data_IF_208332119679
#
_entry.id   IF_208332119679
#
_cell.length_a   1.000
_cell.length_b   1.000
_cell.length_c   1.000
_cell.angle_alpha   90.00
_cell.angle_beta   90.00
_cell.angle_gamma   90.00
#
_symmetry.space_group_name_H-M   'P 1'
#
loop_
_entity.id
_entity.type
_entity.pdbx_description
1 polymer ?
#
# COMPACT_ATOMS: atom_id res chain seq x y z
N UNK A 1 -9.74 4.47 13.49
CA UNK A 1 -8.39 5.18 12.30
C UNK A 1 -8.38 6.58 11.94
N UNK A 2 -7.23 6.78 11.73
CA UNK A 2 -6.50 8.48 11.62
C UNK A 2 -5.38 8.52 10.92
N UNK A 3 -5.48 9.76 10.28
CA UNK A 3 -4.75 10.08 9.32
C UNK A 3 -3.51 11.03 10.15
N UNK A 4 -2.50 10.75 10.68
CA UNK A 4 -1.89 11.18 11.61
C UNK A 4 -1.04 12.93 11.16
N UNK A 5 -1.20 13.04 9.58
CA UNK A 5 -0.44 13.56 9.07
C UNK A 5 1.57 13.36 8.63
N UNK A 6 2.00 12.49 9.54
CA UNK A 6 3.03 12.15 9.09
C UNK A 6 3.52 11.11 7.45
N UNK A 7 4.82 11.77 7.72
CA UNK A 7 5.22 11.00 6.29
C UNK A 7 6.43 10.79 6.66
N UNK A 8 7.14 9.56 6.04
CA UNK A 8 8.35 9.20 5.97
C UNK A 8 9.09 9.60 4.53
N UNK A 9 10.04 8.99 4.13
CA UNK A 9 10.71 8.75 2.44
C UNK A 9 11.55 7.10 2.78
N UNK A 10 11.14 6.60 2.12
CA UNK A 10 11.72 5.54 2.37
C UNK A 10 13.37 5.45 1.89
N UNK A 11 14.23 6.45 2.22
CA UNK A 11 15.44 6.81 2.50
C UNK A 11 15.60 7.30 4.30
N UNK A 12 14.58 7.69 4.42
CA UNK A 12 14.65 7.91 6.23
C UNK A 12 14.33 6.79 6.58
N UNK A 13 13.60 5.78 6.30
CA UNK A 13 13.06 4.78 7.41
C UNK A 13 12.22 3.52 6.85
N UNK A 14 13.13 2.41 6.67
CA UNK A 14 12.38 0.96 5.94
C UNK A 14 10.94 0.82 6.82
N UNK A 15 9.69 -0.08 5.78
CA UNK A 15 8.68 -0.03 6.53
C UNK A 15 8.74 -1.99 6.86
N UNK A 16 8.25 -2.08 7.89
CA UNK A 16 8.22 -3.41 7.97
C UNK A 16 7.28 -4.09 7.53
N UNK A 17 7.13 -5.48 6.47
CA UNK A 17 6.42 -6.17 6.28
C UNK A 17 5.91 -7.54 7.40
N UNK A 18 4.61 -7.49 7.81
CA UNK A 18 3.63 -8.54 8.91
C UNK A 18 3.18 -9.63 7.46
N UNK A 19 3.37 -10.61 7.48
CA UNK A 19 2.89 -11.81 6.94
C UNK A 19 1.69 -11.64 6.58
N UNK A 20 0.53 -11.78 8.29
CA UNK A 20 -0.79 -11.64 8.29
C UNK A 20 -1.42 -10.35 7.33
N UNK A 21 -0.76 -9.21 7.32
CA UNK A 21 -1.03 -8.09 6.88
C UNK A 21 -0.60 -8.08 5.31
N UNK A 22 0.59 -8.78 4.71
CA UNK A 22 0.68 -9.03 3.82
C UNK A 22 -0.33 -9.56 2.64
N UNK A 23 -0.41 -11.01 3.70
CA UNK A 23 -1.57 -12.33 3.07
C UNK A 23 -3.19 -11.99 3.45
N UNK A 24 -3.15 -10.94 3.58
CA UNK A 24 -4.86 -10.13 3.82
C UNK A 24 -5.59 -10.22 3.07
N UNK A 25 -4.81 -9.95 1.43
CA UNK A 25 -5.32 -9.69 0.01
C UNK A 25 -5.58 -10.22 -0.92
N UNK A 26 -5.99 -11.30 -1.78
CA UNK A 26 -5.61 -12.11 -2.35
C UNK A 26 -4.48 -11.20 -3.53
N UNK A 27 -3.00 -12.16 -4.13
CA UNK A 27 -2.14 -11.56 -5.02
C UNK A 27 -2.51 -10.89 -6.39
N UNK A 28 -1.95 -9.93 -6.52
CA UNK A 28 -2.11 -9.46 -7.54
C UNK A 28 -1.98 -10.74 -9.09
N UNK A 29 -2.63 -10.78 -10.04
CA UNK A 29 -2.33 -11.51 -11.16
C UNK A 29 -0.86 -10.95 -11.46
N UNK A 30 -0.82 -11.98 -12.72
CA UNK A 30 0.65 -12.02 -13.46
C UNK A 30 0.23 -10.31 -14.03
N UNK A 31 -1.06 -10.24 -15.17
CA UNK A 31 -1.04 -9.03 -15.53
C UNK A 31 -0.63 -7.50 -14.59
N UNK A 32 -1.62 -7.58 -13.56
CA UNK A 32 -1.85 -6.62 -12.74
C UNK A 32 -0.82 -6.21 -12.49
N UNK A 33 0.34 -7.33 -11.94
CA UNK A 33 1.77 -6.87 -11.00
C UNK A 33 2.10 -6.42 -12.66
N UNK A 34 2.76 -6.88 -13.48
CA UNK A 34 3.57 -6.50 -14.59
C UNK A 34 2.97 -4.21 -14.43
N UNK A 35 1.42 -4.80 -14.61
CA UNK A 35 1.02 -3.27 -15.18
C UNK A 35 1.76 -2.35 -14.03
N UNK A 36 1.65 -2.50 -12.60
CA UNK A 36 2.07 -2.04 -11.48
C UNK A 36 3.24 -1.41 -11.60
N UNK A 37 3.96 -2.70 -12.48
CA UNK A 37 5.83 -2.28 -12.41
C UNK A 37 6.09 -1.66 -13.70
N UNK A 38 5.03 -1.59 -14.71
CA UNK A 38 5.63 -0.67 -15.50
C UNK A 38 5.40 0.69 -15.13
N UNK A 39 3.93 1.38 -14.71
CA UNK A 39 3.79 2.10 -14.25
C UNK A 39 4.17 3.12 -13.65
N UNK A 40 5.32 2.17 -11.86
CA UNK A 40 6.68 2.61 -11.11
C UNK A 40 7.69 2.91 -11.96
N UNK A 41 7.86 1.70 -13.53
CA UNK A 41 9.03 2.23 -13.83
C UNK A 41 9.21 3.40 -14.89
N UNK A 42 7.87 3.89 -15.41
CA UNK A 42 7.29 5.39 -15.86
C UNK A 42 7.36 6.38 -14.95
N UNK A 43 6.49 6.11 -14.16
CA UNK A 43 6.11 7.03 -13.89
C UNK A 43 6.60 7.84 -12.38
N UNK A 44 6.92 6.61 -11.84
CA UNK A 44 7.53 6.95 -9.88
C UNK A 44 6.43 6.64 -9.10
N UNK A 45 6.67 6.21 -7.70
CA UNK A 45 5.67 5.81 -7.11
C UNK A 45 5.12 7.28 -6.40
N UNK A 46 4.41 7.32 -7.05
CA UNK A 46 3.52 8.89 -6.21
C UNK A 46 2.15 8.83 -5.49
N UNK A 47 1.88 7.35 -5.35
CA UNK A 47 0.85 7.40 -4.05
C UNK A 47 1.77 6.06 -3.03
N UNK A 48 1.63 7.36 -1.93
CA UNK A 48 2.02 6.75 -0.54
C UNK A 48 1.52 5.21 -0.21
N UNK A 49 2.48 4.66 0.28
CA UNK A 49 2.88 3.55 0.96
C UNK A 49 1.63 3.78 2.62
N UNK A 50 0.85 3.17 2.81
CA UNK A 50 0.06 3.27 4.21
C UNK A 50 0.62 2.23 4.98
N UNK A 51 1.07 2.88 6.12
CA UNK A 51 1.51 1.61 7.66
C UNK A 51 0.84 2.47 8.62
N UNK A 52 0.98 1.65 9.53
CA UNK A 52 0.76 2.03 10.60
C UNK A 52 1.81 2.47 11.55
N UNK A 53 1.40 3.30 13.30
CA UNK A 53 2.25 4.12 14.04
C UNK A 53 3.88 3.13 13.92
N UNK A 54 3.68 2.28 14.04
CA UNK A 54 5.27 0.88 14.28
C UNK A 54 5.93 0.43 12.75
N UNK A 55 5.40 1.48 11.73
CA UNK A 55 5.85 1.18 10.55
C UNK A 55 5.52 -0.08 9.85
N UNK A 56 4.49 -0.83 10.13
CA UNK A 56 3.86 -1.82 9.57
C UNK A 56 3.17 -1.52 8.41
N UNK A 57 3.21 -2.27 7.37
CA UNK A 57 2.51 -1.61 5.42
C UNK A 57 1.34 -2.23 5.83
N UNK A 58 0.19 -1.52 5.93
CA UNK A 58 -1.08 -2.07 5.86
C UNK A 58 -1.83 -1.71 4.25
N UNK A 59 -1.09 -0.92 3.58
CA UNK A 59 -2.31 -0.95 2.00
C UNK A 59 -0.78 -0.27 1.38
N UNK A 60 -0.86 -1.20 0.03
CA UNK A 60 0.46 -0.95 -0.81
C UNK A 60 1.81 -1.95 -1.06
N UNK A 61 1.28 -3.27 -0.34
CA UNK A 61 2.25 -4.05 -0.38
C UNK A 61 2.85 -4.39 -1.28
N UNK A 62 2.67 -4.49 -2.91
CA UNK A 62 3.03 -5.16 -3.78
C UNK A 62 3.96 -3.42 -4.55
N UNK A 63 3.06 -2.26 -4.65
CA UNK A 63 3.68 -1.06 -4.92
C UNK A 63 5.02 -1.01 -4.35
N UNK A 64 5.08 -1.09 -2.97
CA UNK A 64 6.52 -1.19 -1.69
C UNK A 64 8.07 -2.29 -2.31
N UNK A 65 6.96 -3.46 -2.38
CA UNK A 65 8.25 -4.33 -3.20
C UNK A 65 8.66 -4.29 -4.36
N UNK A 66 7.84 -3.68 -5.39
CA UNK A 66 8.51 -3.61 -7.08
C UNK A 66 9.55 -1.77 -6.52
N UNK A 67 9.11 -1.46 -5.54
CA UNK A 67 9.96 0.07 -5.29
C UNK A 67 10.85 -0.71 -5.02
N UNK A 68 10.89 -1.42 -4.40
CA UNK A 68 12.20 -1.86 -3.87
C UNK A 68 12.85 -2.07 -4.48
N UNK A 69 12.48 -3.23 -5.16
CA UNK A 69 13.16 -4.11 -6.15
C UNK A 69 13.72 -3.61 -7.26
N UNK A 70 13.22 -2.57 -8.00
CA UNK A 70 14.05 -1.37 -8.72
C UNK A 70 14.26 -0.55 -8.04
N UNK A 71 14.70 -0.11 -7.32
CA UNK A 71 15.54 1.37 -6.15
C UNK A 71 14.72 2.31 -6.74
N UNK A 72 12.99 2.40 -6.69
CA UNK A 72 12.38 4.08 -6.87
C UNK A 72 12.05 3.99 -5.64
N UNK A 73 12.60 4.94 -5.14
CA UNK A 73 12.07 5.99 -3.99
C UNK A 73 10.28 5.93 -3.79
N UNK A 74 9.63 5.78 -2.43
CA UNK A 74 8.69 6.00 -2.30
C UNK A 74 8.54 6.63 -0.78
N UNK A 75 7.17 6.77 -0.33
CA UNK A 75 6.58 7.75 0.65
C UNK A 75 5.91 7.02 1.69
N UNK A 76 5.70 7.07 2.91
CA UNK A 76 5.11 6.34 3.97
C UNK A 76 4.08 7.41 4.70
N UNK A 77 2.91 7.26 4.26
CA UNK A 77 1.69 7.86 5.25
C UNK A 77 1.47 7.14 6.26
N UNK A 78 1.69 7.66 7.26
CA UNK A 78 1.27 6.98 8.85
C UNK A 78 0.30 7.33 9.10
N UNK A 79 -0.56 6.24 9.67
CA UNK A 79 -2.40 6.27 10.02
C UNK A 79 -2.31 5.42 11.46
N UNK A 80 -3.29 5.87 12.39
CA UNK A 80 -3.28 5.56 13.65
C UNK A 80 -4.81 4.61 13.73
N UNK A 81 -4.00 3.61 14.20
CA UNK A 81 -5.09 1.99 14.18
C UNK A 81 -4.76 1.88 15.64
N UNK A 82 -5.95 1.90 16.45
CA UNK A 82 -6.37 1.21 17.57
C UNK A 82 -5.62 -0.46 17.99
N UNK A 83 -6.05 -1.06 16.85
CA UNK A 83 -5.34 -1.89 17.11
C UNK A 83 -5.18 -2.53 16.10
N UNK A 84 -4.28 -3.74 15.17
CA UNK A 84 -3.94 -4.68 14.22
C UNK A 84 -5.48 -5.16 13.49
N UNK A 85 -6.58 -5.19 14.20
CA UNK A 85 -7.55 -5.90 13.71
C UNK A 85 -8.43 -4.71 12.85
N UNK A 86 -8.19 -3.47 13.40
CA UNK A 86 -8.31 -2.49 12.44
C UNK A 86 -7.86 -2.28 11.51
N UNK A 87 -7.02 -2.52 11.29
CA UNK A 87 -5.64 -1.85 10.57
C UNK A 87 -6.34 -2.76 9.52
N UNK A 88 -6.89 -4.30 9.19
CA UNK A 88 -7.13 -5.19 8.66
C UNK A 88 -8.55 -4.91 8.21
N UNK A 89 -9.14 -4.33 8.88
CA UNK A 89 -10.35 -4.03 8.22
C UNK A 89 -10.61 -2.77 7.53
N UNK A 90 -9.74 -1.75 7.64
CA UNK A 90 -9.66 -0.66 7.09
C UNK A 90 -8.72 -0.78 5.75
N UNK A 91 -8.26 -1.97 5.82
CA UNK A 91 -7.75 -2.65 4.28
C UNK A 91 -8.40 -3.18 3.38
N UNK A 92 -9.23 -4.19 4.26
CA UNK A 92 -10.38 -4.61 3.20
C UNK A 92 -11.28 -3.42 2.16
N UNK A 93 -11.69 -2.82 3.48
CA UNK A 93 -12.71 -1.61 3.28
C UNK A 93 -12.50 -0.65 2.18
N UNK A 94 -10.97 -0.22 2.20
CA UNK A 94 -10.74 0.13 0.75
C UNK A 94 -10.06 -0.11 -0.04
N UNK A 95 -9.84 -1.36 -0.27
CA UNK A 95 -10.32 -2.38 -1.59
C UNK A 95 -11.31 -2.49 -1.97
N UNK A 96 -12.48 -2.82 -1.13
CA UNK A 96 -13.91 -2.76 -1.87
C UNK A 96 -14.19 -1.72 -2.02
N UNK A 97 -13.68 -0.25 -1.60
CA UNK A 97 -14.26 1.03 -2.19
C UNK A 97 -13.32 1.02 -3.72
N UNK A 98 -12.29 0.84 -3.49
CA UNK A 98 -11.69 1.15 -5.32
C UNK A 98 -12.24 0.17 -6.20
N UNK A 99 -12.77 -0.80 -5.82
CA UNK A 99 -13.48 -2.07 -6.92
C UNK A 99 -15.07 -1.44 -7.59
N UNK A 100 -15.09 -0.67 -6.19
CA UNK A 100 -16.98 -0.13 -6.38
C UNK A 100 -16.58 0.88 -7.71
N UNK A 101 -15.75 1.74 -7.17
CA UNK A 101 -15.39 3.06 -8.34
C UNK A 101 -14.95 2.00 -9.90
N UNK A 102 -14.16 1.48 -9.85
CA UNK A 102 -13.52 0.87 -10.99
C UNK A 102 -15.30 0.42 -11.94
N UNK A 103 -15.73 -0.43 -11.01
CA UNK A 103 -17.14 -0.78 -11.84
C UNK A 103 -18.08 0.44 -12.17
N UNK A 104 -18.10 1.42 -12.01
CA UNK A 104 -18.80 3.47 -11.91
C UNK A 104 -17.96 3.78 -13.39
N UNK A 105 -16.57 3.40 -13.37
CA UNK A 105 -15.84 3.80 -14.22
C UNK A 105 -16.62 3.11 -15.96
N UNK A 106 -16.24 1.64 -15.81
CA UNK A 106 -17.16 0.56 -16.81
C UNK A 106 -18.05 0.71 -16.86
N UNK A 107 -19.13 1.51 -16.26
CA UNK A 107 -20.36 1.74 -16.11
C UNK A 107 -20.64 2.88 -17.09
#
# INVERSE_FOLDING_TARGET
MRNTGIRYSSKERMPTVLSEMAELLPPLSGEQLAALEADLLENGCYAPVIVNEDMVIVDGHNRQKLCQQHGIPYEMAVFSFVDLLEAKQWALDTQKGRRNLDKWELG
#
